data_IF_130416957178
#
_entry.id   IF_130416957178
#
_cell.length_a   1.000
_cell.length_b   1.000
_cell.length_c   1.000
_cell.angle_alpha   90.00
_cell.angle_beta   90.00
_cell.angle_gamma   90.00
#
_symmetry.space_group_name_H-M   'P 1'
#
loop_
_entity.id
_entity.type
_entity.pdbx_description
1 polymer ?
#
# COMPACT_ATOMS: atom_id res chain seq x y z
N UNK A 1 11.95 31.97 -1.48
CA UNK A 1 13.54 30.82 -1.22
C UNK A 1 13.60 30.87 -0.27
N UNK A 2 14.16 29.64 0.24
CA UNK A 2 14.37 28.72 1.50
C UNK A 2 15.99 29.68 1.96
N UNK A 3 16.18 29.98 3.35
CA UNK A 3 16.97 30.30 3.51
C UNK A 3 17.78 28.95 3.80
N UNK A 4 19.26 29.02 3.44
CA UNK A 4 20.35 28.23 3.20
C UNK A 4 20.96 27.56 4.60
N UNK A 5 21.08 28.59 5.18
CA UNK A 5 21.54 28.70 6.50
C UNK A 5 21.13 27.71 8.07
N UNK A 6 19.94 27.51 7.54
CA UNK A 6 18.42 27.01 8.42
C UNK A 6 18.99 25.41 8.03
N UNK A 7 18.65 24.44 8.93
CA UNK A 7 18.36 23.00 8.93
C UNK A 7 17.78 22.56 7.86
N UNK A 8 17.88 21.20 6.68
CA UNK A 8 16.56 21.08 6.17
C UNK A 8 17.26 20.75 4.40
N UNK A 9 16.47 19.75 4.12
CA UNK A 9 17.07 19.43 2.74
C UNK A 9 16.61 20.53 1.27
N UNK A 10 17.81 20.65 0.27
CA UNK A 10 17.37 21.21 -1.21
C UNK A 10 16.30 20.48 -1.84
N UNK A 11 15.50 21.39 -2.39
CA UNK A 11 15.15 20.75 -3.44
C UNK A 11 15.85 20.12 -4.87
N UNK A 12 15.78 18.86 -4.81
CA UNK A 12 16.19 17.68 -5.59
C UNK A 12 15.89 18.43 -6.76
N UNK A 13 17.08 18.54 -8.23
CA UNK A 13 16.92 18.95 -9.56
C UNK A 13 17.05 17.48 -10.06
N UNK A 14 16.81 17.28 -11.39
CA UNK A 14 16.96 16.35 -12.27
C UNK A 14 16.32 16.56 -14.09
N UNK A 15 17.47 16.21 -14.75
CA UNK A 15 17.01 16.17 -15.83
C UNK A 15 16.23 14.73 -17.06
N UNK A 16 16.12 13.50 -16.21
CA UNK A 16 15.71 12.92 -16.71
C UNK A 16 14.24 11.84 -15.48
N UNK A 17 14.46 11.36 -15.11
CA UNK A 17 13.50 11.11 -13.75
C UNK A 17 13.96 11.11 -12.32
N UNK A 18 12.50 11.08 -12.07
CA UNK A 18 12.61 11.59 -10.75
C UNK A 18 11.41 10.95 -9.23
N UNK A 19 11.96 10.35 -7.92
CA UNK A 19 10.80 10.07 -7.49
C UNK A 19 11.06 10.26 -5.87
N UNK A 20 9.73 10.52 -5.15
CA UNK A 20 9.51 10.94 -3.89
C UNK A 20 8.92 10.34 -3.30
N UNK A 21 8.97 9.54 -2.30
CA UNK A 21 8.29 8.69 -1.21
C UNK A 21 8.88 9.03 0.22
N UNK A 22 8.03 8.13 1.12
CA UNK A 22 8.45 8.31 2.80
C UNK A 22 9.90 7.45 3.25
N UNK A 23 10.10 6.64 2.09
CA UNK A 23 11.59 5.93 2.29
C UNK A 23 12.64 6.14 1.37
N UNK A 24 13.42 5.90 1.46
CA UNK A 24 14.71 6.39 0.88
C UNK A 24 15.14 4.92 0.31
N UNK A 25 14.61 4.57 0.55
CA UNK A 25 14.79 2.53 -0.17
C UNK A 25 13.76 2.28 -1.33
N UNK A 26 12.72 2.67 -1.08
CA UNK A 26 11.49 2.36 -1.81
C UNK A 26 12.20 3.98 -3.28
N UNK A 27 12.51 5.23 -2.66
CA UNK A 27 13.01 6.02 -3.63
C UNK A 27 14.29 5.29 -4.55
N UNK A 28 14.98 4.58 -3.54
CA UNK A 28 16.07 4.01 -4.54
C UNK A 28 15.79 3.39 -5.60
N UNK A 29 14.82 2.08 -5.46
CA UNK A 29 14.62 0.91 -5.96
C UNK A 29 13.20 2.05 -7.13
N UNK A 30 12.55 2.69 -6.72
CA UNK A 30 11.78 3.49 -8.16
C UNK A 30 13.23 4.33 -9.36
N UNK A 31 14.27 4.68 -8.67
CA UNK A 31 15.12 5.16 -9.17
C UNK A 31 15.72 3.99 -10.64
N UNK A 32 15.87 3.17 -10.12
CA UNK A 32 16.84 1.62 -10.42
C UNK A 32 15.67 1.55 -11.65
N UNK A 33 14.67 1.30 -11.49
CA UNK A 33 13.52 1.34 -12.45
C UNK A 33 13.47 1.83 -13.51
N UNK A 34 13.35 2.87 -13.11
CA UNK A 34 13.27 4.16 -14.23
C UNK A 34 14.84 4.85 -15.04
N UNK A 35 16.09 4.45 -14.59
CA UNK A 35 17.86 4.31 -14.96
C UNK A 35 17.75 2.83 -15.85
N UNK A 36 17.00 1.72 -15.36
CA UNK A 36 16.51 0.53 -16.24
C UNK A 36 15.90 0.77 -17.41
N UNK A 37 15.30 2.03 -17.69
CA UNK A 37 14.42 1.35 -19.12
C UNK A 37 12.36 1.87 -18.94
N UNK A 38 12.24 1.48 -17.02
CA UNK A 38 10.90 1.42 -16.87
C UNK A 38 10.70 2.84 -16.67
N UNK A 39 9.33 2.60 -16.60
CA UNK A 39 8.32 4.14 -16.83
C UNK A 39 7.86 4.23 -15.59
N UNK A 40 7.15 5.23 -15.17
CA UNK A 40 6.77 5.95 -14.36
C UNK A 40 5.64 4.96 -13.87
N UNK A 41 4.84 4.42 -14.04
CA UNK A 41 4.07 3.08 -13.94
C UNK A 41 4.71 1.81 -12.68
N UNK A 42 5.82 1.24 -13.57
CA UNK A 42 6.76 0.13 -13.36
C UNK A 42 7.47 1.00 -11.94
N UNK A 43 8.18 2.23 -12.22
CA UNK A 43 8.45 2.75 -10.67
C UNK A 43 7.75 3.06 -9.50
N UNK A 44 6.63 3.51 -9.90
CA UNK A 44 6.01 3.70 -8.77
C UNK A 44 5.50 2.40 -8.08
N UNK A 45 4.69 1.16 -8.68
CA UNK A 45 4.59 -0.19 -8.00
C UNK A 45 5.54 -0.48 -7.64
N UNK A 46 6.83 -0.61 -8.19
CA UNK A 46 7.83 -1.29 -7.28
C UNK A 46 8.34 -0.48 -6.21
N UNK A 47 8.46 1.01 -5.89
CA UNK A 47 8.07 1.87 -4.73
C UNK A 47 7.42 1.26 -4.02
N UNK A 48 5.67 1.11 -3.94
CA UNK A 48 5.21 1.24 -3.50
C UNK A 48 5.05 -0.10 -2.84
N UNK A 49 5.71 -1.41 -3.09
CA UNK A 49 5.78 -2.14 -3.10
C UNK A 49 6.93 -2.63 -2.26
N UNK A 50 7.92 -1.76 -2.12
CA UNK A 50 8.98 -1.96 -1.38
C UNK A 50 8.62 -1.05 -0.04
N UNK A 51 7.75 -0.37 0.11
CA UNK A 51 6.88 0.42 1.23
C UNK A 51 6.43 -0.30 2.15
N UNK A 52 5.59 -1.37 1.52
CA UNK A 52 4.97 -2.41 2.16
C UNK A 52 5.57 -3.22 2.86
N UNK A 53 6.51 -3.34 2.42
CA UNK A 53 8.21 -4.12 3.61
C UNK A 53 8.85 -3.24 4.26
N UNK A 54 8.88 -2.19 4.14
CA UNK A 54 10.09 -1.36 4.92
C UNK A 54 9.37 -0.07 5.40
N UNK A 55 8.30 0.24 5.45
CA UNK A 55 6.89 0.91 6.17
C UNK A 55 5.76 0.44 6.69
N UNK A 56 6.08 -0.60 7.43
CA UNK A 56 4.55 -1.56 8.02
C UNK A 56 3.52 -1.16 8.97
N UNK A 57 4.18 0.06 9.24
CA UNK A 57 3.28 0.98 10.39
C UNK A 57 2.87 1.99 9.38
N UNK A 58 2.45 2.02 8.21
CA UNK A 58 2.10 3.18 7.32
C UNK A 58 1.10 2.36 5.87
N UNK A 59 1.97 1.41 5.66
CA UNK A 59 1.30 1.00 4.35
C UNK A 59 1.18 -0.83 4.29
N UNK A 60 0.85 -1.55 3.40
CA UNK A 60 1.23 -3.26 3.37
C UNK A 60 0.06 -3.52 2.19
N UNK A 61 0.67 -4.71 1.73
CA UNK A 61 0.19 -5.67 0.73
C UNK A 61 -1.80 -6.00 1.12
N UNK A 62 -2.20 -5.50 2.23
CA UNK A 62 -3.35 -5.71 2.62
C UNK A 62 -4.28 -4.29 2.82
N UNK A 63 -3.68 -3.48 2.30
CA UNK A 63 -4.09 -2.24 2.18
C UNK A 63 -4.59 -2.30 0.56
N UNK A 64 -5.34 -0.63 0.09
CA UNK A 64 -5.82 -0.37 -0.74
C UNK A 64 -4.63 1.01 -1.74
N UNK A 65 -5.33 1.50 -2.33
CA UNK A 65 -4.39 1.83 -3.77
C UNK A 65 -5.25 3.17 -4.48
N UNK A 66 -4.89 4.43 -4.55
CA UNK A 66 -5.70 5.85 -5.30
C UNK A 66 -4.47 6.04 -6.27
N UNK A 67 -4.54 6.10 -7.44
CA UNK A 67 -4.16 6.73 -7.96
C UNK A 67 -4.07 7.80 -9.15
N UNK A 68 -3.75 8.87 -9.19
CA UNK A 68 -3.68 9.95 -10.45
C UNK A 68 -2.55 9.58 -11.37
N UNK A 69 -2.90 9.39 -12.73
CA UNK A 69 -1.78 9.41 -13.55
C UNK A 69 -1.46 10.39 -14.73
N UNK A 70 -0.41 10.66 -15.01
CA UNK A 70 -0.70 11.36 -16.55
C UNK A 70 0.37 10.76 -17.36
N UNK A 71 -0.51 9.81 -18.23
CA UNK A 71 0.32 9.14 -19.37
C UNK A 71 1.02 9.72 -19.97
N UNK A 72 2.62 9.48 -20.72
CA UNK A 72 3.23 9.59 -21.31
C UNK A 72 3.38 11.50 -21.51
N UNK A 73 3.03 12.36 -20.40
CA UNK A 73 2.88 13.63 -19.85
C UNK A 73 2.20 14.39 -20.42
N UNK A 74 0.88 13.40 -21.30
CA UNK A 74 -0.73 14.30 -21.53
C UNK A 74 -0.76 15.16 -19.81
N UNK A 75 -2.01 16.13 -20.86
CA UNK A 75 -3.49 16.85 -19.31
C UNK A 75 -4.28 15.99 -19.28
N UNK A 76 -4.41 15.06 -19.97
CA UNK A 76 -5.46 14.09 -19.87
C UNK A 76 -4.99 12.85 -18.50
N UNK A 77 -5.10 13.01 -17.31
CA UNK A 77 -5.20 12.44 -16.30
C UNK A 77 -6.10 11.31 -15.99
N UNK A 78 -5.57 10.50 -15.71
CA UNK A 78 -6.27 8.96 -15.37
C UNK A 78 -6.50 9.06 -13.75
N UNK A 79 -7.50 8.60 -13.13
CA UNK A 79 -7.54 8.35 -11.69
C UNK A 79 -8.28 6.65 -11.78
N UNK A 80 -7.61 6.19 -10.38
CA UNK A 80 -7.79 4.98 -10.29
C UNK A 80 -7.98 4.41 -9.15
N UNK A 81 -9.33 3.84 -8.60
CA UNK A 81 -9.47 3.78 -6.87
C UNK A 81 -9.52 2.12 -7.49
N UNK A 82 -8.62 1.49 -6.32
CA UNK A 82 -8.66 0.14 -6.13
C UNK A 82 -8.71 -0.03 -4.00
N UNK A 83 -9.54 1.01 -3.93
CA UNK A 83 -10.22 0.79 -2.57
C UNK A 83 -11.09 -0.23 -2.06
N UNK A 84 -10.91 -1.12 -1.10
CA UNK A 84 -11.51 -2.07 -0.61
C UNK A 84 -12.97 -2.40 -0.49
N UNK A 85 -13.87 -3.47 -0.79
CA UNK A 85 -15.05 -3.46 -0.67
C UNK A 85 -15.14 -3.88 0.72
N UNK A 86 -16.52 -3.63 1.23
CA UNK A 86 -16.81 -4.30 2.93
C UNK A 86 -17.48 -5.59 2.58
N UNK A 87 -17.25 -6.83 3.23
CA UNK A 87 -17.56 -8.27 3.17
C UNK A 87 -18.80 -8.24 2.29
N UNK A 88 -19.78 -8.91 1.89
CA UNK A 88 -20.75 -8.77 1.20
C UNK A 88 -22.05 -9.08 2.48
N UNK A 89 -21.54 -9.67 3.55
CA UNK A 89 -22.54 -10.33 4.85
C UNK A 89 -21.93 -9.26 5.76
N UNK A 90 -21.31 -8.05 5.72
CA UNK A 90 -21.20 -7.22 6.56
C UNK A 90 -22.61 -5.71 6.55
N UNK A 91 -23.85 -6.22 6.40
CA UNK A 91 -24.83 -5.74 6.69
C UNK A 91 -24.73 -5.25 8.22
N UNK A 92 -25.55 -3.81 8.47
CA UNK A 92 -25.85 -3.53 9.89
C UNK A 92 -26.90 -4.29 10.76
N UNK A 93 -27.95 -4.72 10.20
CA UNK A 93 -28.52 -5.96 10.48
C UNK A 93 -27.77 -7.14 11.48
N UNK A 94 -26.94 -7.60 10.08
CA UNK A 94 -25.33 -8.46 10.69
C UNK A 94 -24.90 -8.33 11.87
N UNK A 95 -24.30 -7.71 11.63
CA UNK A 95 -23.15 -6.84 12.70
C UNK A 95 -24.14 -6.77 13.86
N UNK A 96 -25.28 -6.41 14.26
CA UNK A 96 -26.27 -5.88 15.48
C UNK A 96 -26.31 -7.46 15.89
N UNK A 97 -26.76 -8.61 14.92
CA UNK A 97 -27.21 -9.82 15.64
C UNK A 97 -25.62 -10.34 16.00
N UNK A 98 -24.92 -10.02 15.42
CA UNK A 98 -22.93 -10.50 16.03
C UNK A 98 -22.94 -9.53 17.58
N UNK A 99 -23.62 -8.81 17.49
CA UNK A 99 -23.23 -7.85 18.92
C UNK A 99 -22.88 -6.81 18.65
N UNK A 100 -22.08 -6.22 16.92
CA UNK A 100 -20.91 -5.08 16.97
C UNK A 100 -21.93 -4.01 16.74
N UNK A 101 -22.09 -3.21 18.04
CA UNK A 101 -22.29 -1.53 18.35
C UNK A 101 -21.23 -0.75 17.55
N UNK A 102 -20.09 -1.28 17.64
CA UNK A 102 -19.24 0.24 17.09
C UNK A 102 -18.23 -0.86 16.23
N UNK A 103 -17.77 -0.15 15.30
CA UNK A 103 -16.71 -0.77 14.46
C UNK A 103 -15.35 -0.17 15.23
N UNK A 104 -14.20 -0.58 16.48
CA UNK A 104 -13.49 -0.40 16.08
C UNK A 104 -12.58 -0.15 15.33
N UNK A 105 -11.17 0.87 15.56
CA UNK A 105 -10.04 0.48 14.31
C UNK A 105 -9.31 -0.82 14.44
N UNK A 106 -9.54 -1.79 16.06
CA UNK A 106 -8.68 -3.46 15.75
C UNK A 106 -9.90 -3.93 15.80
N UNK A 107 -11.25 -3.86 15.26
CA UNK A 107 -11.99 -4.97 14.59
C UNK A 107 -11.42 -5.89 13.58
N UNK A 108 -12.02 -6.94 13.72
CA UNK A 108 -11.77 -7.83 11.98
C UNK A 108 -13.26 -6.95 10.93
N UNK A 109 -13.71 -6.55 11.80
CA UNK A 109 -15.31 -5.58 10.82
C UNK A 109 -14.42 -4.32 10.68
N UNK A 110 -13.59 -4.07 10.87
CA UNK A 110 -12.96 -2.94 10.15
C UNK A 110 -12.03 -3.34 8.80
N UNK A 111 -11.52 -4.46 8.38
CA UNK A 111 -11.43 -4.75 7.49
C UNK A 111 -11.77 -5.30 6.09
N UNK A 112 -11.59 -4.33 5.41
CA UNK A 112 -12.27 -4.48 3.86
C UNK A 112 -11.32 -5.64 3.47
N UNK A 113 -11.92 -5.87 1.87
CA UNK A 113 -10.93 -6.69 0.98
C UNK A 113 -9.86 -5.70 0.35
N UNK A 114 -8.46 -6.34 0.59
CA UNK A 114 -7.67 -5.35 0.25
C UNK A 114 -7.87 -5.39 -0.81
N UNK A 115 -7.76 -3.67 -2.08
CA UNK A 115 -7.15 -3.90 -3.06
C UNK A 115 -6.49 -3.12 -3.64
N UNK A 116 -5.12 -3.53 -3.51
CA UNK A 116 -3.22 -2.65 -3.54
C UNK A 116 -3.23 -3.51 -4.48
N UNK A 117 -3.36 -4.94 -4.33
CA UNK A 117 -2.60 -5.80 -5.01
C UNK A 117 -3.22 -5.83 -6.59
N UNK A 118 -4.44 -6.08 -7.09
CA UNK A 118 -5.40 -5.69 -7.78
C UNK A 118 -5.14 -4.58 -8.77
N UNK A 119 -5.32 -3.43 -7.95
CA UNK A 119 -4.87 -2.22 -8.44
C UNK A 119 -3.43 -2.02 -9.13
N UNK A 120 -2.13 -2.61 -8.61
CA UNK A 120 -0.98 -2.81 -9.02
C UNK A 120 -0.99 -4.05 -10.53
N UNK A 121 -1.74 -4.96 -10.67
CA UNK A 121 -1.48 -5.81 -11.73
C UNK A 121 -2.35 -4.98 -12.44
N UNK A 122 -3.25 -4.68 -12.37
CA UNK A 122 -4.13 -3.79 -13.40
C UNK A 122 -3.81 -2.87 -14.09
N UNK A 123 -2.96 -1.47 -13.07
CA UNK A 123 -2.03 -1.01 -13.83
C UNK A 123 -0.92 -0.78 -14.77
N UNK A 124 -0.31 -2.03 -14.16
CA UNK A 124 0.76 -2.54 -14.47
C UNK A 124 0.71 -2.90 -16.17
N UNK A 125 -0.60 -3.86 -16.44
CA UNK A 125 -1.09 -4.55 -17.35
C UNK A 125 -1.43 -3.23 -18.51
N UNK A 126 -1.90 -2.62 -17.85
CA UNK A 126 -2.70 -1.36 -19.09
C UNK A 126 -1.42 -0.16 -19.07
N UNK A 127 -0.82 0.01 -18.16
CA UNK A 127 0.30 1.28 -18.30
C UNK A 127 1.70 1.30 -18.11
N UNK A 128 1.93 -0.36 -17.61
CA UNK A 128 3.36 -0.54 -17.34
C UNK A 128 4.28 -0.89 -18.90
N UNK A 129 5.47 -1.00 -18.39
CA UNK A 129 6.42 -1.99 -19.06
C UNK A 129 7.30 -2.91 -18.49
N UNK A 130 7.08 -3.40 -17.31
CA UNK A 130 7.58 -4.17 -16.26
C UNK A 130 6.15 -5.63 -15.91
N UNK A 131 7.01 -6.83 -15.36
CA UNK A 131 5.51 -7.44 -15.28
C UNK A 131 5.35 -6.81 -13.81
N UNK A 132 4.68 -8.25 -12.98
CA UNK A 132 4.31 -7.85 -11.42
C UNK A 132 5.27 -8.73 -10.96
N UNK A 133 6.13 -9.71 -11.75
CA UNK A 133 7.31 -9.99 -10.79
C UNK A 133 8.18 -9.23 -10.86
N UNK A 134 8.49 -8.57 -12.06
CA UNK A 134 9.62 -7.55 -12.10
C UNK A 134 9.38 -6.82 -11.11
N UNK A 135 8.71 -5.65 -10.87
CA UNK A 135 8.51 -4.68 -10.45
C UNK A 135 8.39 -5.58 -8.74
N UNK A 136 8.08 -6.59 -8.24
CA UNK A 136 8.13 -7.08 -7.05
C UNK A 136 9.60 -7.57 -6.34
N UNK A 137 10.80 -7.89 -6.92
CA UNK A 137 11.62 -8.20 -6.97
C UNK A 137 12.67 -7.86 -5.62
N UNK A 138 12.57 -6.50 -5.93
CA UNK A 138 13.13 -5.43 -4.39
C UNK A 138 12.42 -5.32 -3.47
N UNK A 139 10.95 -5.73 -3.41
CA UNK A 139 10.01 -5.79 -2.31
C UNK A 139 10.57 -7.63 -1.50
N UNK A 140 10.85 -8.59 -2.22
CA UNK A 140 11.12 -9.69 -1.58
C UNK A 140 12.12 -9.92 -1.36
N UNK A 141 13.46 -9.47 -1.99
CA UNK A 141 14.94 -9.13 -1.99
C UNK A 141 14.86 -8.38 -0.22
N UNK A 142 14.27 -7.14 -0.07
CA UNK A 142 14.36 -6.73 1.32
C UNK A 142 13.28 -7.09 2.41
N UNK A 143 12.43 -8.27 1.97
CA UNK A 143 11.45 -8.84 2.98
C UNK A 143 12.15 -9.61 3.80
N UNK A 144 13.08 -10.67 2.49
CA UNK A 144 14.05 -12.14 2.68
C UNK A 144 15.23 -11.40 3.47
N UNK A 145 15.75 -10.95 3.00
CA UNK A 145 17.50 -10.67 3.61
C UNK A 145 17.86 -9.46 4.79
N UNK A 146 16.34 -8.67 4.52
CA UNK A 146 16.29 -7.87 5.66
C UNK A 146 16.51 -6.19 5.23
N UNK A 147 16.11 -5.80 5.90
CA UNK A 147 16.49 -3.99 6.20
C UNK A 147 16.64 -3.34 6.97
N UNK A 148 18.18 -2.33 7.39
CA UNK A 148 17.92 -1.88 8.72
C UNK A 148 16.49 -0.83 8.88
N UNK A 149 16.18 -0.42 9.98
CA UNK A 149 14.82 0.36 10.25
C UNK A 149 15.21 1.31 10.16
N UNK A 150 14.88 2.78 9.80
CA UNK A 150 15.56 3.88 9.78
C UNK A 150 14.98 4.64 11.31
N UNK A 151 14.93 5.92 11.56
CA UNK A 151 14.55 6.78 12.35
C UNK A 151 13.02 6.68 12.43
N UNK A 152 12.33 7.76 11.36
CA UNK A 152 11.09 7.93 11.73
C UNK A 152 10.13 6.73 11.70
N UNK A 153 10.59 5.45 10.94
CA UNK A 153 10.34 3.76 10.87
C UNK A 153 10.53 3.74 12.61
N UNK A 154 11.08 3.37 13.21
CA UNK A 154 11.75 3.32 14.47
C UNK A 154 10.74 3.92 16.12
N UNK A 155 10.44 5.14 15.14
CA UNK A 155 9.29 5.82 16.09
C UNK A 155 8.07 5.41 15.85
N UNK A 156 7.64 5.88 14.72
CA UNK A 156 6.44 5.26 14.90
C UNK A 156 6.28 3.73 15.31
N UNK A 157 6.95 2.77 14.71
CA UNK A 157 6.39 1.28 15.14
C UNK A 157 6.57 1.36 16.83
N UNK A 158 7.11 2.22 17.58
CA UNK A 158 7.70 2.15 18.77
C UNK A 158 5.83 2.48 19.54
N UNK A 159 4.95 3.78 18.81
CA UNK A 159 4.16 4.14 19.16
C UNK A 159 3.11 2.37 18.90
N UNK A 160 2.99 1.44 18.55
CA UNK A 160 2.18 0.78 18.05
C UNK A 160 2.68 -0.71 19.13
N UNK A 161 4.05 -0.72 19.86
CA UNK A 161 4.55 -1.31 20.79
C UNK A 161 3.31 -2.29 21.34
N UNK A 162 2.35 -1.68 22.34
CA UNK A 162 1.37 -2.02 23.33
C UNK A 162 0.01 -2.55 22.09
N UNK A 163 -0.04 -2.35 21.00
CA UNK A 163 -1.14 -2.94 19.70
C UNK A 163 -0.24 -4.22 19.12
N UNK A 164 0.70 -4.11 19.07
CA UNK A 164 1.15 -5.46 18.67
C UNK A 164 1.36 -6.76 19.68
N UNK A 165 1.90 -6.00 20.76
CA UNK A 165 2.28 -7.26 22.28
C UNK A 165 1.06 -7.80 21.88
N UNK A 166 -0.56 -7.74 21.35
CA UNK A 166 -1.81 -8.25 22.10
C UNK A 166 -1.93 -9.53 20.42
N UNK A 167 -1.34 -9.50 19.90
CA UNK A 167 -1.83 -9.91 18.61
C UNK A 167 0.07 -10.80 18.64
N UNK A 168 -0.86 -12.56 18.85
CA UNK A 168 0.88 -13.52 18.97
C UNK A 168 1.55 -13.25 17.41
N UNK A 169 1.04 -12.94 16.43
CA UNK A 169 1.58 -13.51 14.97
C UNK A 169 2.23 -12.03 14.99
N UNK A 170 1.78 -10.99 14.97
CA UNK A 170 2.33 -9.80 15.07
C UNK A 170 3.33 -9.71 15.89
N UNK A 171 2.96 -10.04 17.17
CA UNK A 171 4.36 -9.87 18.32
C UNK A 171 5.66 -10.92 17.90
N UNK A 172 5.45 -12.09 17.43
CA UNK A 172 6.56 -13.14 16.79
C UNK A 172 7.11 -12.07 15.58
N UNK A 173 6.40 -11.63 14.51
CA UNK A 173 7.24 -10.69 13.30
C UNK A 173 7.68 -9.33 13.51
N UNK A 174 6.96 -8.22 14.26
CA UNK A 174 7.62 -7.62 14.38
C UNK A 174 7.96 -7.05 16.00
N UNK A 175 8.26 -7.67 16.76
CA UNK A 175 9.01 -7.61 18.24
C UNK A 175 9.83 -8.27 18.53
N UNK A 176 11.07 -8.15 18.53
CA UNK A 176 12.59 -8.81 18.56
C UNK A 176 12.54 -8.93 20.08
N UNK A 177 12.68 -9.74 21.22
CA UNK A 177 12.91 -9.85 22.25
C UNK A 177 12.31 -9.36 23.22
N UNK A 178 10.40 -9.43 22.32
CA UNK A 178 9.20 -8.34 23.12
C UNK A 178 9.05 -6.95 23.11
N UNK A 179 10.02 -6.40 22.11
CA UNK A 179 10.17 -5.33 22.07
C UNK A 179 10.34 -4.18 20.49
N UNK A 180 9.54 -3.46 19.95
CA UNK A 180 9.97 -2.99 18.35
C UNK A 180 10.84 -3.01 18.43
N UNK A 181 11.62 -2.87 17.45
CA UNK A 181 12.75 -2.75 16.73
C UNK A 181 13.47 -1.55 16.42
N UNK A 182 14.66 -1.31 16.79
CA UNK A 182 15.29 0.46 17.15
C UNK A 182 15.89 0.79 15.80
N UNK A 183 15.94 1.88 15.67
CA UNK A 183 16.88 2.20 14.58
C UNK A 183 18.31 1.38 14.19
N UNK A 184 18.52 1.41 13.15
CA UNK A 184 19.31 0.47 12.27
C UNK A 184 19.59 -0.61 12.56
N UNK A 185 18.06 -1.75 13.63
CA UNK A 185 18.20 -3.01 13.68
C UNK A 185 17.48 -3.72 12.59
N UNK A 186 18.32 -4.89 12.18
CA UNK A 186 18.04 -5.45 11.01
C UNK A 186 16.72 -6.16 10.88
N UNK A 187 15.77 -6.08 9.95
CA UNK A 187 14.63 -6.50 10.09
C UNK A 187 14.07 -7.38 9.18
N UNK A 188 13.52 -8.61 9.03
CA UNK A 188 13.17 -9.78 7.98
C UNK A 188 11.83 -9.92 8.42
N UNK A 189 11.01 -10.42 7.14
CA UNK A 189 9.94 -10.95 6.91
C UNK A 189 9.61 -11.76 5.95
N UNK A 190 10.27 -12.92 6.22
CA UNK A 190 10.96 -13.99 5.09
C UNK A 190 9.09 -14.55 4.68
N UNK A 191 8.08 -14.69 5.63
CA UNK A 191 6.91 -14.65 5.45
C UNK A 191 6.34 -13.88 4.26
N UNK A 192 6.25 -12.94 4.76
CA UNK A 192 5.81 -11.23 3.33
C UNK A 192 7.03 -11.74 2.36
N UNK A 193 7.92 -12.16 2.61
CA UNK A 193 8.85 -12.71 0.93
C UNK A 193 8.20 -14.01 0.43
N UNK A 194 7.63 -14.47 0.87
CA UNK A 194 6.69 -15.75 0.71
C UNK A 194 5.40 -15.67 -0.27
N UNK A 195 4.65 -14.96 0.00
CA UNK A 195 3.57 -14.08 0.09
C UNK A 195 3.75 -13.77 -1.74
N UNK A 196 4.93 -12.24 -1.35
CA UNK A 196 5.37 -11.76 -2.55
C UNK A 196 5.95 -12.62 -3.88
N UNK A 197 6.56 -13.93 -3.38
CA UNK A 197 6.73 -14.47 -4.43
C UNK A 197 5.80 -15.16 -5.43
N UNK A 198 4.22 -15.56 -4.38
CA UNK A 198 3.36 -16.45 -5.01
C UNK A 198 2.64 -14.97 -5.67
N UNK A 199 2.75 -13.92 -5.72
CA UNK A 199 2.18 -12.98 -6.65
C UNK A 199 2.91 -12.80 -7.42
N UNK A 200 4.40 -12.69 -7.40
CA UNK A 200 5.27 -12.61 -8.18
C UNK A 200 5.11 -13.58 -9.75
N UNK A 201 4.65 -14.76 -9.25
CA UNK A 201 4.54 -16.03 -9.93
C UNK A 201 3.06 -16.18 -10.70
N UNK A 202 2.22 -15.85 -9.96
CA UNK A 202 0.39 -15.88 -9.78
C UNK A 202 -0.07 -14.84 -10.36
N UNK A 203 0.84 -13.53 -10.88
CA UNK A 203 -0.07 -12.51 -10.42
C UNK A 203 -1.25 -12.19 -9.94
N UNK A 204 -2.12 -11.27 -9.89
CA UNK A 204 -3.30 -11.29 -9.29
C UNK A 204 -4.21 -12.59 -8.28
N UNK A 205 -4.15 -13.20 -9.23
CA UNK A 205 -4.51 -14.88 -8.38
C UNK A 205 -3.56 -15.54 -7.16
N UNK A 206 -2.58 -15.11 -7.33
CA UNK A 206 -1.47 -15.07 -6.05
C UNK A 206 -1.88 -14.63 -4.54
N UNK A 207 -2.92 -13.52 -4.78
CA UNK A 207 -3.34 -13.19 -3.74
C UNK A 207 -4.78 -13.36 -3.02
N UNK A 208 -5.88 -12.92 -4.17
CA UNK A 208 -7.01 -13.36 -4.13
C UNK A 208 -7.70 -14.58 -4.28
N UNK A 209 -7.11 -15.54 -4.87
CA UNK A 209 -7.32 -16.98 -4.84
C UNK A 209 -6.14 -17.71 -4.41
N UNK A 210 -6.86 -19.04 -3.81
CA UNK A 210 -5.57 -20.40 -3.60
C UNK A 210 -5.66 -19.72 -1.56
N UNK A 211 -3.77 -20.18 -2.16
CA UNK A 211 -3.61 -20.49 -0.37
C UNK A 211 -2.95 -18.79 0.54
N UNK A 212 -3.29 -17.71 0.19
CA UNK A 212 -2.94 -16.31 0.68
C UNK A 212 -4.27 -16.00 0.82
N UNK A 213 -5.60 -16.36 -0.07
CA UNK A 213 -6.53 -15.45 0.23
C UNK A 213 -7.55 -16.52 1.72
N UNK A 214 -7.15 -17.92 1.15
CA UNK A 214 -7.49 -18.79 2.18
C UNK A 214 -7.36 -18.23 3.56
N UNK A 215 -5.88 -17.90 3.45
CA UNK A 215 -5.36 -17.93 4.99
C UNK A 215 -5.85 -16.73 5.64
N UNK A 216 -6.74 -15.60 4.77
CA UNK A 216 -6.63 -14.10 4.87
C UNK A 216 -8.00 -14.51 6.05
N UNK A 217 -9.06 -14.95 4.66
CA UNK A 217 -10.58 -15.82 5.40
C UNK A 217 -10.43 -16.18 6.31
N UNK A 218 -9.62 -17.11 6.98
CA UNK A 218 -9.60 -18.16 7.71
C UNK A 218 -9.16 -17.49 9.04
N UNK A 219 -8.02 -16.56 9.41
CA UNK A 219 -7.99 -15.61 9.81
C UNK A 219 -8.62 -14.61 10.25
N UNK A 220 -9.62 -14.20 9.60
CA UNK A 220 -10.29 -13.31 9.88
C UNK A 220 -11.61 -13.86 10.22
N UNK A 221 -12.12 -14.72 10.12
CA UNK A 221 -13.63 -15.70 10.56
C UNK A 221 -13.15 -15.96 12.30
N UNK A 222 -11.61 -16.82 12.37
CA UNK A 222 -11.26 -16.89 13.81
C UNK A 222 -11.77 -15.83 13.90
N UNK A 223 -11.41 -14.82 14.26
CA UNK A 223 -11.24 -13.73 15.11
C UNK A 223 -12.51 -12.49 15.09
N UNK A 224 -13.73 -13.36 14.79
CA UNK A 224 -15.10 -13.17 14.21
C UNK A 224 -15.42 -11.88 12.85
N UNK A 225 -14.65 -12.27 11.98
CA UNK A 225 -14.77 -11.66 10.77
C UNK A 225 -15.86 -11.63 10.24
N UNK A 226 -16.46 -11.81 8.77
CA UNK A 226 -17.45 -12.38 7.71
C UNK A 226 -16.66 -12.76 6.29
N UNK A 227 -15.43 -12.22 6.41
CA UNK A 227 -15.00 -12.27 4.75
C UNK A 227 -15.14 -13.63 4.33
N UNK A 228 -15.35 -13.83 2.77
CA UNK A 228 -15.61 -15.03 2.35
C UNK A 228 -14.54 -15.34 1.12
N UNK A 229 -14.57 -16.39 0.62
CA UNK A 229 -13.51 -16.67 -0.91
C UNK A 229 -13.99 -15.61 -1.55
N UNK A 230 -15.65 -15.45 -1.76
CA UNK A 230 -16.40 -15.22 -3.09
C UNK A 230 -16.34 -13.31 -3.06
N UNK A 231 -15.90 -12.82 -1.46
CA UNK A 231 -15.80 -11.82 -1.31
C UNK A 231 -14.16 -11.50 -2.09
N UNK A 232 -13.13 -11.74 -2.30
CA UNK A 232 -11.72 -12.46 -2.56
C UNK A 232 -12.12 -12.19 -3.90
N UNK A 233 -12.26 -13.15 -4.93
CA UNK A 233 -12.69 -14.02 -5.99
C UNK A 233 -12.79 -12.43 -6.65
N UNK A 234 -14.39 -11.59 -6.12
CA UNK A 234 -14.53 -10.51 -7.06
C UNK A 234 -14.09 -9.30 -6.58
N UNK A 235 -13.07 -9.11 -5.99
CA UNK A 235 -12.45 -7.45 -5.60
C UNK A 235 -11.97 -7.29 -6.89
N UNK A 236 -13.06 -6.20 -7.34
CA UNK A 236 -11.69 -4.90 -8.40
C UNK A 236 -11.61 -3.66 -8.23
N UNK A 237 -10.41 -3.14 -8.24
CA UNK A 237 -10.42 -1.72 -8.50
C UNK A 237 -10.68 -1.32 -9.50
N UNK A 238 -11.34 0.24 -9.78
CA UNK A 238 -12.03 0.61 -10.66
C UNK A 238 -11.34 1.67 -11.76
N UNK A 239 -11.33 2.21 -12.63
CA UNK A 239 -10.93 3.44 -13.71
C UNK A 239 -12.11 4.35 -13.00
N UNK A 240 -11.70 5.49 -12.47
CA UNK A 240 -12.75 6.79 -12.32
C UNK A 240 -12.36 7.85 -12.97
N UNK A 241 -13.65 9.01 -13.19
CA UNK A 241 -12.71 10.20 -13.69
C UNK A 241 -12.96 11.29 -12.46
N UNK A 242 -12.25 11.44 -12.31
CA UNK A 242 -10.96 12.71 -11.80
C UNK A 242 -11.94 14.04 -11.37
N UNK A 243 -12.00 14.09 -10.53
CA UNK A 243 -12.41 15.86 -9.80
C UNK A 243 -11.40 16.79 -10.10
N UNK A 244 -11.73 18.06 -10.44
CA UNK A 244 -10.78 18.99 -11.44
C UNK A 244 -11.05 20.28 -11.40
N UNK A 245 -11.50 21.11 -10.47
CA UNK A 245 -11.74 22.27 -10.26
C UNK A 245 -10.81 23.36 -11.09
N UNK A 246 -11.06 24.45 -11.34
CA UNK A 246 -9.81 25.41 -11.53
C UNK A 246 -9.69 26.54 -10.87
N UNK A 247 -8.77 26.41 -10.31
CA UNK A 247 -8.14 27.23 -9.40
C UNK A 247 -6.48 28.28 -10.06
N UNK A 248 -7.07 29.88 -9.88
CA UNK A 248 -5.90 30.65 -10.39
C UNK A 248 -5.40 30.02 -11.37
N UNK A 249 -5.71 29.80 -13.32
CA UNK A 249 -5.61 29.62 -14.09
C UNK A 249 -5.31 28.04 -14.22
N UNK A 250 -4.91 27.28 -13.03
CA UNK A 250 -4.38 25.89 -12.82
C UNK A 250 -5.60 24.98 -12.64
N UNK A 251 -5.20 23.59 -13.85
CA UNK A 251 -6.51 22.58 -12.80
C UNK A 251 -5.95 21.51 -11.99
N UNK A 252 -6.64 21.59 -11.12
CA UNK A 252 -6.11 20.97 -9.52
C UNK A 252 -7.13 19.52 -9.53
N UNK A 253 -6.16 18.33 -9.76
CA UNK A 253 -6.83 16.81 -9.89
C UNK A 253 -7.05 16.08 -8.33
N UNK A 254 -7.95 15.23 -7.97
CA UNK A 254 -8.04 14.68 -6.72
C UNK A 254 -8.80 13.43 -7.58
N UNK A 255 -8.78 12.78 -7.11
CA UNK A 255 -9.16 11.12 -7.15
C UNK A 255 -10.66 11.79 -6.60
N UNK A 256 -11.95 10.92 -7.36
CA UNK A 256 -13.48 11.26 -6.45
C UNK A 256 -13.93 10.62 -5.06
N UNK A 257 -14.56 11.05 -4.86
CA UNK A 257 -15.00 10.06 -3.44
C UNK A 257 -15.13 8.44 -4.04
N UNK A 258 -14.98 7.60 -3.37
CA UNK A 258 -15.19 7.44 -1.82
C UNK A 258 -13.48 8.01 -1.18
N UNK A 259 -12.79 8.57 -2.00
CA UNK A 259 -11.99 9.71 -1.15
C UNK A 259 -12.18 11.09 -0.19
N UNK A 260 -11.36 11.10 0.61
CA UNK A 260 -11.61 12.70 0.79
C UNK A 260 -10.78 14.05 -0.17
N UNK A 261 -10.22 13.54 -0.78
CA UNK A 261 -9.45 15.17 -1.82
C UNK A 261 -10.11 15.73 -2.37
N UNK A 262 -12.19 15.80 -2.78
CA UNK A 262 -12.32 17.42 -2.73
C UNK A 262 -13.01 17.83 -1.69
N UNK A 263 -12.14 17.71 -0.28
CA UNK A 263 -12.30 17.88 0.74
C UNK A 263 -11.13 19.84 0.72
N UNK A 264 -10.02 19.22 0.02
CA UNK A 264 -8.74 19.67 -0.55
C UNK A 264 -9.07 21.06 -1.85
N UNK A 265 -10.21 20.21 -2.46
CA UNK A 265 -10.49 21.06 -3.65
C UNK A 265 -11.48 22.24 -3.02
N UNK A 266 -12.35 21.92 -2.45
CA UNK A 266 -13.00 22.70 -1.70
C UNK A 266 -12.05 23.88 -0.94
N UNK A 267 -11.15 23.99 -0.32
CA UNK A 267 -10.48 24.68 0.25
C UNK A 267 -10.07 25.76 -0.45
N UNK A 268 -9.72 25.64 -2.01
CA UNK A 268 -9.06 26.59 -3.08
C UNK A 268 -10.08 28.01 -3.00
#
# INVERSE_FOLDING_TARGET
MRNLELPGRSPVHAAGGMAATSHPLATSAAIDVLRSGGNAMDAAVTACAVQCVVEPQSTGIGGDCFVLYAPKGSGDIIAFNGSGRAPGQATPEWLKDQGVSEITQHSPHAVTVPGAIDAWCQLLDDHGTRSIADTLQYAIHYAREGYPVHDRIASDWKRCEAMLAKDPTAKRIFMSDGKTPKSGTLHRQPELAATLEIIASQGRDGFYHGAVAEDIVNHLKSVGGCHSMDDFATAAGQYVDPIRPSYRGHEVYECPPNGQGIAALMML
#
